data_IF_290125109250
#
_entry.id   IF_290125109250
#
_cell.length_a   1.000
_cell.length_b   1.000
_cell.length_c   1.000
_cell.angle_alpha   90.00
_cell.angle_beta   90.00
_cell.angle_gamma   90.00
#
_symmetry.space_group_name_H-M   'P 1'
#
loop_
_entity.id
_entity.type
_entity.pdbx_description
1 polymer ?
#
# COMPACT_ATOMS: atom_id res chain seq x y z
N UNK A 1 11.28 -11.39 10.63
CA UNK A 1 10.25 -10.51 10.37
C UNK A 1 10.81 -9.45 9.87
N UNK A 2 10.44 -9.09 8.55
CA UNK A 2 11.15 -8.54 7.68
C UNK A 2 10.67 -6.83 7.73
N UNK A 3 10.66 -6.23 9.02
CA UNK A 3 10.25 -4.84 9.56
C UNK A 3 10.03 -3.90 8.06
N UNK A 4 11.49 -3.74 7.49
CA UNK A 4 12.12 -2.78 6.64
C UNK A 4 10.97 -2.63 5.31
N UNK A 5 10.61 -3.65 4.93
CA UNK A 5 9.80 -3.96 3.82
C UNK A 5 8.32 -4.06 3.93
N UNK A 6 7.65 -3.92 5.47
CA UNK A 6 6.32 -3.82 5.80
C UNK A 6 5.91 -2.22 5.97
N UNK A 7 7.46 -1.54 6.32
CA UNK A 7 7.06 -0.05 6.60
C UNK A 7 7.26 0.05 5.07
N UNK A 8 8.03 0.14 3.90
CA UNK A 8 7.99 0.22 2.54
C UNK A 8 6.77 0.20 2.03
N UNK A 9 6.66 -0.95 2.08
CA UNK A 9 5.25 -1.42 1.66
C UNK A 9 4.03 -0.69 1.62
N UNK A 10 4.29 -0.80 3.15
CA UNK A 10 2.87 0.15 3.48
C UNK A 10 2.73 1.43 3.87
N UNK A 11 3.93 2.72 3.88
CA UNK A 11 4.44 3.85 3.75
C UNK A 11 4.04 4.49 2.24
N UNK A 12 4.59 3.51 1.36
CA UNK A 12 4.30 4.06 -0.18
C UNK A 12 3.39 3.93 -0.36
N UNK A 13 2.21 2.70 -0.17
CA UNK A 13 0.75 2.73 -0.51
C UNK A 13 -0.23 3.66 -0.11
N UNK A 14 0.52 4.26 1.04
CA UNK A 14 0.12 5.15 1.60
C UNK A 14 0.22 6.71 0.93
N UNK A 15 1.48 7.32 0.32
CA UNK A 15 1.95 8.48 0.05
C UNK A 15 0.93 8.44 -1.68
N UNK A 16 1.01 7.13 -2.06
CA UNK A 16 0.42 6.81 -3.41
C UNK A 16 -1.25 7.08 -3.10
N UNK A 17 -1.75 6.55 -2.45
CA UNK A 17 -3.37 6.40 -2.03
C UNK A 17 -3.37 7.76 -1.55
N UNK A 18 -2.71 9.12 -0.82
CA UNK A 18 -3.20 10.35 -0.90
C UNK A 18 -2.73 10.97 -2.22
N UNK A 19 -2.24 10.97 -3.08
CA UNK A 19 -2.00 11.63 -4.36
C UNK A 19 -3.27 11.10 -5.41
N UNK A 20 -3.96 9.83 -5.39
CA UNK A 20 -4.98 9.28 -5.84
C UNK A 20 -6.06 10.08 -5.35
N UNK A 21 -6.25 9.96 -3.93
CA UNK A 21 -7.54 11.49 -3.39
C UNK A 21 -7.00 12.33 -4.05
N UNK A 22 -6.16 13.27 -3.63
CA UNK A 22 -6.17 14.77 -4.22
C UNK A 22 -6.13 14.46 -5.63
N UNK A 23 -5.88 13.87 -6.71
CA UNK A 23 -6.42 13.47 -8.11
C UNK A 23 -8.24 13.61 -8.04
N UNK A 24 -8.70 12.79 -7.33
CA UNK A 24 -9.95 12.41 -7.25
C UNK A 24 -10.78 13.95 -6.93
N UNK A 25 -10.10 14.10 -5.77
CA UNK A 25 -10.42 15.55 -4.67
C UNK A 25 -10.75 16.86 -6.28
N UNK A 26 -9.76 17.03 -6.56
CA UNK A 26 -9.67 17.84 -8.57
C UNK A 26 -10.52 17.86 -9.09
N UNK A 27 -11.24 16.00 -9.39
CA UNK A 27 -12.80 16.74 -10.42
C UNK A 27 -14.21 16.70 -9.57
N UNK A 28 -14.07 15.99 -8.59
CA UNK A 28 -15.29 15.48 -8.00
C UNK A 28 -16.09 16.63 -6.86
N UNK A 29 -15.01 17.68 -6.37
CA UNK A 29 -15.18 18.46 -5.32
C UNK A 29 -14.97 20.08 -5.41
N UNK A 30 -15.42 20.72 -4.51
CA UNK A 30 -14.87 22.16 -4.67
C UNK A 30 -13.33 22.29 -3.83
N UNK A 31 -12.47 22.36 -4.71
CA UNK A 31 -10.85 22.52 -4.50
C UNK A 31 -10.87 23.33 -2.95
N UNK A 32 -10.22 23.01 -2.26
CA UNK A 32 -9.96 23.69 -1.01
C UNK A 32 -9.37 22.67 0.02
N UNK A 33 -8.07 22.99 0.60
CA UNK A 33 -7.35 22.09 1.27
C UNK A 33 -6.40 22.87 1.22
N UNK A 34 -4.95 22.19 2.53
CA UNK A 34 -3.74 22.59 2.50
C UNK A 34 -3.03 21.50 1.80
N UNK A 35 -3.21 22.06 0.58
CA UNK A 35 -2.26 21.67 -0.44
C UNK A 35 -0.69 21.06 -0.15
N UNK A 36 0.04 21.93 0.56
CA UNK A 36 1.39 22.11 0.83
C UNK A 36 1.45 20.97 1.73
N UNK A 37 0.33 20.90 3.13
CA UNK A 37 0.87 20.14 3.92
C UNK A 37 0.39 18.71 3.62
N UNK A 38 -0.16 18.52 2.52
CA UNK A 38 -0.63 16.97 2.33
C UNK A 38 0.83 16.45 1.48
N UNK A 39 0.72 17.16 0.28
CA UNK A 39 1.86 16.90 -0.62
C UNK A 39 3.37 16.49 0.33
N UNK A 40 3.72 17.44 1.56
CA UNK A 40 4.61 17.18 2.50
C UNK A 40 4.67 15.56 2.96
N UNK A 41 3.37 15.26 3.60
CA UNK A 41 2.96 13.99 4.11
C UNK A 41 3.28 13.03 3.59
N UNK A 42 2.92 13.07 2.12
CA UNK A 42 3.12 12.63 0.39
C UNK A 42 4.45 11.77 0.42
N UNK A 43 5.40 13.43 0.58
CA UNK A 43 7.21 13.46 0.40
C UNK A 43 7.42 12.77 1.75
N UNK A 44 7.00 13.09 2.77
CA UNK A 44 7.73 12.22 3.85
C UNK A 44 7.14 10.49 4.28
N UNK A 45 5.92 10.33 3.78
CA UNK A 45 5.54 8.86 3.59
C UNK A 45 6.19 8.09 2.67
N UNK A 46 6.50 8.57 1.86
CA UNK A 46 7.17 7.79 0.87
C UNK A 46 9.10 8.00 0.85
N UNK A 47 9.47 9.13 1.43
CA UNK A 47 10.76 8.89 2.08
C UNK A 47 10.88 8.02 3.16
N UNK A 48 10.37 7.84 3.89
CA UNK A 48 10.67 7.57 5.75
C UNK A 48 10.33 5.85 4.92
N UNK A 49 9.39 6.24 4.08
CA UNK A 49 9.52 4.16 3.45
C UNK A 49 11.07 3.50 2.47
N UNK A 50 11.17 4.65 1.80
CA UNK A 50 12.36 4.63 0.78
C UNK A 50 13.72 4.06 2.13
N UNK A 51 13.68 4.79 3.11
CA UNK A 51 14.59 5.25 4.05
C UNK A 51 14.67 3.54 4.72
N UNK A 52 13.45 2.97 5.28
CA UNK A 52 13.04 1.89 6.14
C UNK A 52 13.85 0.54 4.76
N UNK A 53 13.45 0.94 3.33
CA UNK A 53 13.91 -0.41 2.78
C UNK A 53 15.61 -0.33 2.51
N UNK A 54 16.15 0.89 2.73
CA UNK A 54 17.51 0.30 2.80
C UNK A 54 17.91 -0.32 4.42
N UNK A 55 17.63 -0.77 4.92
CA UNK A 55 17.63 -1.53 6.43
C UNK A 55 18.03 -2.68 6.11
N UNK A 56 17.14 -3.35 4.93
CA UNK A 56 17.05 -4.48 4.69
C UNK A 56 18.03 -5.33 3.82
N UNK A 57 19.03 -4.10 3.26
CA UNK A 57 19.64 -4.43 2.08
C UNK A 57 21.19 -4.47 3.21
N UNK A 58 22.35 -6.03 2.27
CA UNK A 58 23.22 -5.58 2.65
C UNK A 58 24.19 -5.45 2.64
N UNK A 59 24.25 -4.38 1.50
CA UNK A 59 25.22 -3.23 1.18
C UNK A 59 24.24 -2.01 1.25
N UNK A 60 23.69 -1.23 1.58
CA UNK A 60 22.80 0.01 1.10
C UNK A 60 23.48 1.14 0.23
N UNK A 61 24.88 1.12 0.47
CA UNK A 61 25.55 1.79 -0.33
C UNK A 61 25.46 1.35 -2.07
N UNK A 62 25.22 0.49 -1.64
CA UNK A 62 25.53 -0.20 -3.54
C UNK A 62 23.44 -0.28 -4.11
N UNK A 63 22.82 0.49 -3.40
CA UNK A 63 21.54 0.51 -3.94
C UNK A 63 21.30 0.80 -4.95
N UNK A 64 22.15 1.79 -5.58
CA UNK A 64 22.08 2.06 -7.15
C UNK A 64 21.95 1.17 -7.98
N UNK A 65 22.88 0.20 -7.88
CA UNK A 65 22.44 -1.47 -8.58
C UNK A 65 21.54 -2.15 -8.94
N UNK A 66 20.32 -1.95 -7.93
CA UNK A 66 19.40 -2.49 -8.61
C UNK A 66 18.40 -1.38 -9.19
N UNK A 67 19.27 -0.36 -10.16
CA UNK A 67 18.72 -0.02 -11.33
C UNK A 67 19.13 -0.25 -12.63
N UNK A 68 20.81 -2.03 -12.46
CA UNK A 68 20.70 -2.25 -13.22
C UNK A 68 20.42 -3.01 -14.30
N UNK A 69 19.23 -3.37 -14.32
CA UNK A 69 18.53 -4.43 -15.07
C UNK A 69 16.90 -4.41 -14.92
N UNK A 70 17.14 -2.86 -15.35
CA UNK A 70 15.09 -2.43 -15.58
C UNK A 70 14.16 -3.05 -16.85
N UNK A 71 15.49 -3.79 -17.77
CA UNK A 71 14.52 -4.97 -18.68
C UNK A 71 14.49 -5.88 -18.27
N UNK A 72 14.92 -6.72 -17.17
CA UNK A 72 14.52 -7.83 -16.61
C UNK A 72 13.75 -7.97 -15.21
N UNK A 73 14.09 -7.24 -14.55
CA UNK A 73 13.43 -7.63 -12.99
C UNK A 73 12.87 -5.91 -12.46
N UNK A 74 11.75 -7.00 -11.85
CA UNK A 74 10.90 -5.70 -11.53
C UNK A 74 11.15 -5.09 -10.34
N UNK A 75 12.06 -5.39 -9.18
CA UNK A 75 12.68 -4.71 -8.05
C UNK A 75 13.33 -3.52 -8.91
N UNK A 76 14.12 -3.31 -10.08
CA UNK A 76 15.28 -2.45 -11.11
C UNK A 76 13.80 -1.13 -11.48
N UNK A 77 12.22 -1.62 -11.76
CA UNK A 77 11.24 -0.79 -12.33
C UNK A 77 10.01 -0.06 -11.10
N UNK A 78 10.42 -1.04 -9.90
CA UNK A 78 9.56 -0.73 -8.56
C UNK A 78 10.81 0.79 -8.21
N UNK A 79 12.04 0.53 -7.89
CA UNK A 79 13.40 1.64 -7.54
C UNK A 79 13.13 3.08 -7.83
N UNK A 80 12.82 2.67 -9.83
CA UNK A 80 12.95 3.79 -10.82
C UNK A 80 11.90 4.56 -10.88
N UNK A 81 10.59 3.68 -10.34
CA UNK A 81 9.39 4.33 -10.33
C UNK A 81 8.98 4.79 -9.27
N UNK A 82 9.25 4.75 -8.02
CA UNK A 82 9.30 4.83 -6.44
C UNK A 82 10.10 5.68 -6.73
N UNK A 83 11.51 6.20 -7.18
CA UNK A 83 12.16 7.14 -7.26
C UNK A 83 11.58 8.58 -7.30
N UNK A 84 11.16 8.04 -9.20
CA UNK A 84 10.19 9.46 -10.41
C UNK A 84 9.15 9.88 -9.27
N UNK A 85 8.39 8.68 -8.45
CA UNK A 85 7.31 9.32 -7.68
C UNK A 85 7.65 10.34 -6.20
N UNK A 86 8.45 9.76 -5.91
CA UNK A 86 9.51 10.80 -4.55
C UNK A 86 9.85 12.21 -4.87
N UNK A 87 10.29 11.92 -5.41
CA UNK A 87 10.88 13.50 -6.53
C UNK A 87 9.66 14.43 -6.90
N UNK A 88 9.02 13.83 -7.80
CA UNK A 88 7.71 14.46 -7.74
C UNK A 88 7.32 15.34 -6.96
N UNK A 89 6.93 14.33 -5.71
CA UNK A 89 6.20 14.30 -4.49
C UNK A 89 7.13 15.78 -3.64
N UNK A 90 8.23 15.35 -3.61
CA UNK A 90 9.25 16.59 -3.43
C UNK A 90 9.11 17.90 -3.76
N UNK A 91 9.21 17.97 -5.12
CA UNK A 91 9.21 18.81 -5.62
C UNK A 91 7.59 19.60 -5.78
N UNK A 92 6.70 18.74 -5.75
CA UNK A 92 5.70 19.78 -5.49
C UNK A 92 5.16 20.07 -3.94
N UNK A 93 5.91 19.54 -2.98
CA UNK A 93 5.63 20.08 -1.68
C UNK A 93 6.90 20.98 -1.39
N UNK A 94 8.16 20.97 -1.99
CA UNK A 94 8.93 22.31 -1.69
C UNK A 94 8.39 23.62 -2.38
N UNK A 95 7.67 23.50 -3.62
CA UNK A 95 7.45 24.94 -4.42
C UNK A 95 6.13 24.65 -4.22
N UNK A 96 4.97 23.96 -3.72
CA UNK A 96 3.92 24.43 -3.10
C UNK A 96 2.85 24.44 -4.53
N UNK A 97 3.51 24.18 -5.98
CA UNK A 97 2.47 24.38 -7.16
C UNK A 97 1.93 22.81 -7.48
N UNK A 98 1.26 22.12 -6.66
CA UNK A 98 0.18 20.90 -7.16
C UNK A 98 -0.51 21.70 -6.64
N UNK A 99 -1.07 23.07 -5.79
CA UNK A 99 -2.15 23.37 -5.76
C UNK A 99 -2.85 24.12 -7.03
N UNK A 100 -2.41 24.07 -8.01
CA UNK A 100 -2.25 25.17 -9.49
C UNK A 100 -2.10 23.87 -10.35
N UNK A 101 -1.53 22.88 -10.66
CA UNK A 101 -1.08 22.53 -11.81
C UNK A 101 -1.45 20.59 -11.77
N UNK A 102 -2.59 20.50 -12.34
CA UNK A 102 -3.19 19.68 -12.63
C UNK A 102 -2.35 18.32 -13.41
N UNK A 103 -1.15 18.82 -13.85
CA UNK A 103 -0.22 17.83 -14.63
C UNK A 103 0.29 17.44 -13.74
N UNK A 104 1.11 17.77 -12.67
CA UNK A 104 2.10 17.77 -12.14
C UNK A 104 1.48 16.63 -10.64
N UNK A 105 0.06 16.87 -10.83
CA UNK A 105 -0.84 15.94 -9.92
C UNK A 105 -1.53 14.53 -10.73
N UNK A 106 -1.22 14.22 -12.00
CA UNK A 106 -1.66 13.48 -12.83
C UNK A 106 -0.27 12.75 -13.58
N UNK A 107 0.89 13.31 -13.26
CA UNK A 107 2.23 12.91 -13.48
C UNK A 107 2.81 12.28 -12.15
N UNK A 108 2.24 12.47 -11.27
CA UNK A 108 2.28 11.76 -10.01
C UNK A 108 1.45 10.54 -9.42
N UNK A 109 0.46 10.22 -10.22
CA UNK A 109 -0.76 9.45 -10.31
C UNK A 109 -0.09 8.14 -10.85
N UNK A 110 0.24 9.07 -12.62
CA UNK A 110 1.20 7.95 -12.72
C UNK A 110 1.89 7.22 -12.70
N UNK A 111 2.89 8.10 -12.48
CA UNK A 111 4.15 7.63 -11.48
C UNK A 111 4.27 6.60 -10.36
N UNK A 112 3.07 7.39 -9.31
CA UNK A 112 2.31 6.22 -8.27
C UNK A 112 2.10 4.71 -8.65
N UNK A 113 1.29 4.87 -9.87
CA UNK A 113 0.66 3.41 -10.41
C UNK A 113 1.33 2.71 -10.46
N UNK A 114 2.26 3.14 -11.39
CA UNK A 114 3.62 2.13 -12.06
C UNK A 114 4.21 1.97 -11.17
N UNK A 115 4.69 2.54 -9.51
CA UNK A 115 5.46 1.54 -8.75
C UNK A 115 4.53 1.11 -7.81
N UNK A 116 3.70 0.82 -7.92
CA UNK A 116 2.42 0.04 -7.38
C UNK A 116 2.29 -1.32 -7.81
N UNK A 117 2.23 -1.10 -9.50
CA UNK A 117 2.29 -2.07 -9.97
C UNK A 117 3.54 -2.46 -9.72
N UNK A 118 4.60 -2.66 -10.40
CA UNK A 118 6.05 -2.42 -9.80
C UNK A 118 5.88 -3.67 -8.94
N UNK A 119 6.25 -2.96 -7.56
CA UNK A 119 6.46 -3.83 -6.42
C UNK A 119 5.26 -4.50 -6.19
N UNK A 120 3.31 -4.82 -6.87
CA UNK A 120 3.12 -5.80 -6.69
C UNK A 120 3.76 -7.25 -7.44
N UNK A 121 4.21 -6.59 -8.55
CA UNK A 121 5.00 -8.01 -9.29
C UNK A 121 6.30 -8.59 -8.67
N UNK A 122 7.50 -7.58 -7.87
CA UNK A 122 8.40 -7.33 -7.48
C UNK A 122 8.12 -9.05 -6.28
N UNK A 123 7.08 -8.60 -5.46
CA UNK A 123 6.25 -9.63 -4.73
C UNK A 123 5.23 -10.65 -4.69
N UNK A 124 5.58 -11.12 -6.61
CA UNK A 124 4.68 -11.97 -7.36
C UNK A 124 6.04 -12.70 -7.79
N UNK A 125 7.12 -13.62 -6.85
CA UNK A 125 8.07 -14.61 -7.30
C UNK A 125 7.39 -16.00 -7.81
N UNK A 126 7.46 -16.83 -8.55
CA UNK A 126 7.46 -18.07 -8.86
C UNK A 126 7.58 -18.76 -7.33
N UNK A 127 8.62 -18.80 -6.64
CA UNK A 127 8.83 -19.09 -5.61
C UNK A 127 7.79 -19.20 -4.51
N UNK A 128 7.27 -17.88 -4.59
CA UNK A 128 6.04 -17.67 -3.60
C UNK A 128 4.35 -18.25 -4.40
N UNK A 129 3.88 -19.59 -4.81
CA UNK A 129 2.59 -20.01 -5.71
C UNK A 129 1.64 -19.60 -5.39
N UNK A 130 1.14 -19.23 -4.00
CA UNK A 130 0.35 -19.13 -3.34
C UNK A 130 0.04 -17.41 -3.98
N UNK A 131 1.03 -16.49 -4.39
CA UNK A 131 1.03 -14.95 -4.86
C UNK A 131 1.58 -14.52 -5.97
N UNK A 132 2.34 -15.37 -6.66
CA UNK A 132 2.97 -16.01 -8.33
C UNK A 132 1.59 -15.72 -8.80
N UNK A 133 1.09 -14.14 -8.78
CA UNK A 133 -0.12 -13.35 -9.73
C UNK A 133 -0.69 -12.68 -9.30
N UNK A 134 -0.96 -11.81 -9.67
CA UNK A 134 -1.92 -10.33 -9.70
C UNK A 134 -2.06 -10.22 -8.04
N UNK A 135 -2.60 -10.76 -7.18
CA UNK A 135 -2.40 -10.88 -5.90
C UNK A 135 -2.16 -9.79 -5.00
N UNK A 136 -0.39 -9.50 -4.96
CA UNK A 136 0.13 -8.95 -4.37
C UNK A 136 -0.79 -6.92 -5.01
N UNK A 137 -0.55 -7.19 -5.99
CA UNK A 137 -1.07 -5.97 -6.42
C UNK A 137 -2.14 -5.20 -6.48
N UNK A 138 -3.12 -6.22 -6.09
CA UNK A 138 -4.33 -5.96 -5.67
C UNK A 138 -4.50 -5.64 -3.87
N UNK A 139 -4.07 -6.53 -3.53
CA UNK A 139 -3.61 -5.74 -2.14
C UNK A 139 -3.15 -4.30 -1.51
N UNK A 140 -2.36 -4.12 -2.69
CA UNK A 140 -1.49 -3.10 -2.40
C UNK A 140 -2.54 -1.96 -3.00
N UNK A 141 -3.21 -2.19 -4.44
CA UNK A 141 -4.32 -1.28 -4.71
C UNK A 141 -4.92 -0.84 -3.63
N UNK A 142 -5.33 -1.89 -2.41
CA UNK A 142 -6.86 -2.02 -1.63
C UNK A 142 -6.11 -1.16 -0.54
N UNK A 143 -4.83 -1.56 -0.22
CA UNK A 143 -4.24 -0.55 1.10
C UNK A 143 -3.52 0.67 0.49
N UNK A 144 -3.18 1.15 -0.64
CA UNK A 144 -3.32 2.41 -1.13
C UNK A 144 -4.90 3.17 -1.27
N UNK A 145 -5.24 2.80 -1.20
CA UNK A 145 -6.91 3.44 -1.64
C UNK A 145 -7.79 3.80 -0.11
N UNK A 146 -7.60 2.45 1.18
CA UNK A 146 -8.07 2.65 2.19
C UNK A 146 -7.23 3.63 3.00
N UNK A 147 -5.44 3.57 2.71
CA UNK A 147 -4.50 4.73 3.52
C UNK A 147 -5.08 6.24 3.06
N UNK A 148 -4.72 5.82 1.21
CA UNK A 148 -5.13 7.21 0.74
C UNK A 148 -6.20 8.28 1.43
N UNK A 149 -7.57 7.59 1.53
CA UNK A 149 -8.47 7.73 1.52
C UNK A 149 -8.99 8.39 3.23
N UNK A 150 -8.59 7.25 3.92
CA UNK A 150 -7.92 7.77 5.37
C UNK A 150 -7.48 9.19 5.56
N UNK A 151 -6.16 9.36 5.60
CA UNK A 151 -5.59 10.66 5.50
C UNK A 151 -5.88 11.53 4.32
N UNK A 152 -5.99 11.65 3.67
CA UNK A 152 -6.34 12.48 2.28
C UNK A 152 -7.99 12.86 3.76
N UNK A 153 -8.82 13.00 4.48
CA UNK A 153 -9.62 13.11 5.21
C UNK A 153 -8.80 14.62 5.92
N UNK A 154 -7.80 14.28 6.32
CA UNK A 154 -6.97 15.60 7.18
C UNK A 154 -6.95 17.38 6.35
N UNK A 155 -7.04 16.70 5.22
CA UNK A 155 -6.56 18.08 4.25
C UNK A 155 -7.53 18.38 3.40
N UNK A 156 -8.91 17.50 3.21
CA UNK A 156 -10.02 17.75 2.65
C UNK A 156 -10.73 18.46 3.02
N UNK A 157 -11.39 19.39 2.52
CA UNK A 157 -12.59 20.42 2.27
C UNK A 157 -13.61 19.59 3.15
N UNK A 158 -14.32 20.51 3.97
CA UNK A 158 -15.85 19.62 4.31
C UNK A 158 -16.55 19.16 3.45
N UNK A 159 -17.05 19.61 2.18
CA UNK A 159 -17.63 19.42 1.02
C UNK A 159 -17.25 17.74 0.39
N UNK A 160 -15.83 17.86 0.74
CA UNK A 160 -15.12 16.68 -0.24
C UNK A 160 -15.21 15.12 1.05
N UNK A 161 -15.22 15.32 2.48
CA UNK A 161 -15.45 14.67 3.30
C UNK A 161 -16.77 13.33 3.43
N UNK A 162 -17.39 13.58 2.58
CA UNK A 162 -18.40 12.31 2.81
C UNK A 162 -18.25 11.41 1.41
N UNK A 163 -17.49 11.93 0.45
CA UNK A 163 -17.00 11.26 -0.79
C UNK A 163 -15.81 10.75 -0.65
N UNK A 164 -14.94 11.19 0.67
CA UNK A 164 -13.67 10.35 0.82
C UNK A 164 -13.95 9.43 2.14
N UNK A 165 -15.17 9.36 2.73
CA UNK A 165 -15.60 8.73 3.38
C UNK A 165 -16.32 7.34 3.10
N UNK A 166 -17.04 7.55 1.38
CA UNK A 166 -17.70 6.27 0.70
C UNK A 166 -16.49 5.58 0.27
N UNK A 167 -15.34 5.64 -0.21
CA UNK A 167 -14.47 5.33 -1.10
C UNK A 167 -13.53 4.69 0.07
N UNK A 168 -13.56 5.06 1.08
CA UNK A 168 -12.56 4.42 2.07
C UNK A 168 -13.65 3.17 2.87
N UNK A 169 -15.17 3.76 3.30
CA UNK A 169 -15.80 2.25 2.98
C UNK A 169 -15.77 1.19 1.98
N UNK A 170 -15.66 1.44 0.98
CA UNK A 170 -16.37 0.64 -0.08
C UNK A 170 -14.95 -0.24 -0.11
N UNK A 171 -13.05 0.30 -0.19
CA UNK A 171 -12.32 0.07 -0.33
C UNK A 171 -11.91 -1.23 0.92
N UNK A 172 -12.60 -0.44 2.47
CA UNK A 172 -12.49 -1.95 3.46
C UNK A 172 -13.51 -3.04 3.06
N UNK A 173 -14.42 -2.47 2.76
CA UNK A 173 -15.71 -3.72 2.34
C UNK A 173 -14.94 -4.71 1.69
N UNK A 174 -14.53 -3.88 0.42
CA UNK A 174 -13.25 -4.73 -0.69
C UNK A 174 -12.40 -5.52 -0.58
N UNK A 175 -11.64 -4.60 0.56
CA UNK A 175 -10.80 -5.16 1.59
C UNK A 175 -10.44 -6.21 2.05
N UNK A 176 -12.20 -6.31 3.23
CA UNK A 176 -12.46 -7.34 4.01
C UNK A 176 -12.77 -8.47 3.21
N UNK A 177 -13.44 -8.55 1.95
CA UNK A 177 -13.44 -9.54 1.10
C UNK A 177 -12.97 -10.52 0.56
N UNK A 178 -12.08 -9.69 -0.44
CA UNK A 178 -10.58 -10.34 -0.72
C UNK A 178 -9.78 -11.07 0.17
N UNK A 179 -9.48 -10.46 1.75
CA UNK A 179 -8.92 -11.13 2.57
C UNK A 179 -9.15 -12.03 3.45
N UNK A 180 -10.58 -12.36 3.35
CA UNK A 180 -11.25 -13.43 3.90
C UNK A 180 -11.12 -14.49 2.74
N UNK A 181 -11.69 -14.34 1.61
CA UNK A 181 -12.24 -14.94 0.68
C UNK A 181 -10.74 -15.80 0.31
N UNK A 182 -9.43 -15.13 -0.09
CA UNK A 182 -8.24 -15.21 -0.73
C UNK A 182 -7.50 -16.98 0.15
N UNK A 183 -7.44 -16.70 1.34
CA UNK A 183 -6.84 -17.76 2.29
C UNK A 183 -7.73 -18.95 2.10
N UNK A 184 -9.03 -18.95 2.05
CA UNK A 184 -10.06 -19.90 1.86
C UNK A 184 -10.02 -21.14 0.09
N UNK A 185 -9.85 -19.94 -0.70
CA UNK A 185 -9.14 -20.39 -2.01
C UNK A 185 -7.77 -21.40 -2.23
N UNK A 186 -6.87 -20.77 -1.17
CA UNK A 186 -5.39 -21.36 -1.21
C UNK A 186 -5.48 -22.93 -0.36
N UNK A 187 -6.55 -23.24 -0.06
CA UNK A 187 -7.07 -24.22 0.69
C UNK A 187 -7.12 -25.54 -0.64
N UNK A 188 -7.86 -25.15 -1.81
CA UNK A 188 -8.07 -26.02 -2.80
C UNK A 188 -6.97 -25.90 -3.63
N UNK A 189 -5.59 -25.13 -3.14
CA UNK A 189 -4.72 -24.86 -4.40
C UNK A 189 -4.05 -26.15 -4.40
N UNK A 190 -1.98 -26.17 -4.88
CA UNK A 190 -1.21 -26.69 -4.48
C UNK A 190 -0.80 -26.99 -3.13
N UNK A 191 0.08 -27.81 -2.73
CA UNK A 191 0.08 -28.23 -1.41
C UNK A 191 0.68 -26.75 -0.08
N UNK A 192 1.19 -25.71 -1.08
CA UNK A 192 2.52 -25.30 -1.02
C UNK A 192 1.49 -23.81 -0.25
N UNK A 193 0.43 -23.25 -1.36
CA UNK A 193 -1.12 -22.81 -1.54
C UNK A 193 -1.31 -22.89 -0.42
N UNK A 194 -1.71 -24.16 0.23
CA UNK A 194 -2.25 -24.78 1.12
C UNK A 194 -1.64 -24.47 2.43
N UNK A 195 -0.63 -24.62 2.46
CA UNK A 195 0.13 -24.76 3.83
C UNK A 195 0.33 -23.17 4.13
N UNK A 196 0.11 -22.08 2.82
CA UNK A 196 0.10 -20.53 2.99
C UNK A 196 -1.13 -20.23 3.47
N UNK A 197 -2.21 -20.95 3.29
CA UNK A 197 -3.58 -20.36 3.74
C UNK A 197 -3.85 -20.92 5.23
N UNK A 198 -3.40 -22.02 5.71
CA UNK A 198 -3.25 -22.21 6.72
C UNK A 198 -2.51 -21.90 7.75
N UNK A 199 -1.64 -21.19 7.19
CA UNK A 199 0.02 -20.33 7.96
C UNK A 199 -1.06 -18.65 8.38
N UNK A 200 -1.66 -18.07 7.14
CA UNK A 200 -2.63 -16.91 7.66
C UNK A 200 -3.88 -17.05 8.32
N UNK A 201 -4.37 -17.73 8.08
CA UNK A 201 -5.57 -18.10 9.11
C UNK A 201 -5.29 -18.59 10.36
N UNK A 202 -3.85 -19.42 11.06
CA UNK A 202 -3.70 -19.73 11.97
C UNK A 202 -3.09 -18.42 12.73
N UNK A 203 -2.30 -17.58 11.96
CA UNK A 203 -1.90 -16.38 12.38
C UNK A 203 -2.58 -15.00 13.17
N UNK A 204 -2.45 -14.45 14.28
CA UNK A 204 -3.12 -13.75 15.60
C UNK A 204 -3.26 -12.11 14.10
N UNK A 205 -1.93 -12.24 14.34
CA UNK A 205 -1.45 -11.08 13.43
C UNK A 205 -3.05 -10.38 11.90
N UNK A 206 -3.20 -11.59 11.21
CA UNK A 206 -4.05 -11.74 10.20
C UNK A 206 -5.49 -11.41 11.30
N UNK A 207 -5.99 -11.91 11.58
CA UNK A 207 -7.07 -11.56 12.32
C UNK A 207 -6.89 -10.24 12.93
N UNK A 208 -6.11 -10.08 13.37
CA UNK A 208 -6.07 -8.70 14.43
C UNK A 208 -5.88 -7.66 13.15
N UNK A 209 -5.74 -7.80 11.54
CA UNK A 209 -6.03 -6.99 10.60
C UNK A 209 -7.86 -7.01 9.93
N UNK A 210 -7.83 -7.88 10.38
CA UNK A 210 -9.44 -8.22 9.87
C UNK A 210 -10.03 -7.90 10.86
N UNK A 211 -9.69 -7.85 12.43
CA UNK A 211 -10.57 -7.17 13.31
C UNK A 211 -10.33 -5.68 13.08
N UNK A 212 -9.09 -4.96 12.98
CA UNK A 212 -8.86 -3.27 12.80
C UNK A 212 -9.70 -3.12 11.47
N UNK A 213 -9.48 -3.65 10.79
CA UNK A 213 -10.29 -3.28 8.80
C UNK A 213 -12.07 -3.12 9.65
N UNK A 214 -12.66 -4.03 10.13
CA UNK A 214 -13.96 -4.02 10.39
C UNK A 214 -14.44 -3.44 11.92
N UNK A 215 -13.57 -2.86 12.70
CA UNK A 215 -13.30 -1.66 13.40
C UNK A 215 -13.45 -0.85 12.77
N UNK A 216 -12.67 -0.02 11.68
CA UNK A 216 -12.68 0.90 11.08
C UNK A 216 -14.26 1.06 10.20
N UNK A 217 -14.69 0.53 9.28
CA UNK A 217 -15.86 -0.15 8.78
C UNK A 217 -17.35 0.50 10.22
N UNK A 218 -16.71 -0.40 11.00
CA UNK A 218 -18.17 0.02 11.77
C UNK A 218 -17.99 1.41 12.51
N UNK A 219 -16.80 1.83 12.89
CA UNK A 219 -16.83 3.21 13.33
C UNK A 219 -17.19 4.32 12.21
N UNK A 220 -17.59 3.94 10.93
CA UNK A 220 -18.16 5.21 9.65
C UNK A 220 -19.69 4.13 9.39
N UNK A 221 -19.95 3.31 10.19
CA UNK A 221 -21.75 2.97 9.93
C UNK A 221 -22.38 4.21 10.32
N UNK A 222 -22.14 4.88 11.22
CA UNK A 222 -22.64 6.00 11.38
C UNK A 222 -22.34 7.33 11.37
N UNK A 223 -20.91 7.57 11.06
CA UNK A 223 -20.52 8.56 10.53
C UNK A 223 -20.19 8.69 9.11
N UNK A 224 -21.08 10.32 8.77
CA UNK A 224 -20.61 10.69 7.35
C UNK A 224 -18.97 11.26 6.79
N UNK A 225 -18.38 11.09 7.90
CA UNK A 225 -17.25 11.19 7.67
C UNK A 225 -16.21 10.95 8.60
N UNK A 226 -15.16 10.73 8.47
CA UNK A 226 -13.76 10.53 8.74
C UNK A 226 -13.07 11.18 10.39
N UNK A 227 -13.18 10.02 11.34
CA UNK A 227 -12.58 10.89 12.13
C UNK A 227 -11.13 11.25 12.29
N UNK A 228 -10.47 12.26 12.70
CA UNK A 228 -8.94 12.24 12.63
C UNK A 228 -8.43 11.19 13.22
N UNK A 229 -8.30 10.39 13.90
CA UNK A 229 -7.53 9.50 14.85
C UNK A 229 -7.91 7.97 13.90
N UNK A 230 -8.60 7.68 12.74
CA UNK A 230 -9.27 6.72 12.47
C UNK A 230 -8.72 6.19 11.50
N UNK A 231 -7.49 7.07 10.27
CA UNK A 231 -5.96 6.73 9.93
C UNK A 231 -5.02 5.72 11.03
N UNK A 232 -4.50 6.41 11.70
CA UNK A 232 -3.89 5.84 12.49
C UNK A 232 -4.60 4.39 12.73
N UNK A 233 -5.81 3.85 13.26
CA UNK A 233 -5.87 2.78 13.44
C UNK A 233 -6.22 1.67 11.78
N UNK A 234 -6.34 2.26 10.62
CA UNK A 234 -6.30 2.01 9.68
C UNK A 234 -4.98 1.56 8.98
N UNK A 235 -4.24 2.48 9.75
CA UNK A 235 -2.30 1.96 9.23
C UNK A 235 -1.90 0.54 10.40
N UNK A 236 -2.16 1.01 11.38
CA UNK A 236 -1.99 -0.66 12.08
C UNK A 236 -2.73 -1.84 11.66
N UNK A 237 -3.81 -1.74 11.20
CA UNK A 237 -4.67 -2.52 10.47
C UNK A 237 -3.87 -3.03 9.24
N UNK A 238 -3.52 -2.13 8.59
CA UNK A 238 -2.55 -2.18 7.09
C UNK A 238 -1.23 -2.88 7.63
N UNK A 239 -0.34 -1.92 8.37
CA UNK A 239 0.60 -3.04 9.58
C UNK A 239 1.10 -4.45 9.63
N UNK A 240 -0.26 -4.65 10.12
CA UNK A 240 -0.44 -6.40 10.49
C UNK A 240 -0.83 -6.99 9.54
N UNK A 241 -1.58 -6.79 8.41
CA UNK A 241 -1.80 -7.52 7.40
C UNK A 241 -0.51 -7.39 6.30
N UNK A 242 0.23 -6.67 6.06
CA UNK A 242 1.46 -6.73 5.58
C UNK A 242 2.47 -7.16 6.20
N UNK A 243 2.84 -7.42 7.77
CA UNK A 243 3.55 -8.56 8.45
C UNK A 243 2.73 -9.99 8.23
N UNK A 244 1.82 -10.20 8.19
CA UNK A 244 1.30 -11.27 7.93
C UNK A 244 1.89 -11.91 6.50
N UNK A 245 1.48 -10.73 5.91
CA UNK A 245 2.21 -10.92 3.95
C UNK A 245 3.47 -11.68 3.93
N UNK A 246 4.21 -10.88 4.76
CA UNK A 246 5.66 -11.15 4.66
C UNK A 246 6.17 -12.25 5.74
N UNK A 247 5.47 -12.49 6.51
CA UNK A 247 5.94 -13.67 7.65
C UNK A 247 5.11 -15.06 7.46
N UNK A 248 3.81 -15.14 6.81
CA UNK A 248 3.38 -16.11 6.62
C UNK A 248 3.14 -17.28 4.99
N UNK A 249 3.55 -16.31 4.15
CA UNK A 249 3.73 -16.79 2.79
C UNK A 249 4.79 -17.55 2.56
N UNK A 250 4.56 -18.95 2.44
CA UNK A 250 5.10 -20.29 2.51
C UNK A 250 6.17 -20.01 1.03
N UNK A 251 7.38 -19.89 1.02
CA UNK A 251 8.91 -20.16 -0.16
C UNK A 251 8.71 -21.45 -0.53
N UNK A 252 8.70 -21.90 -1.55
CA UNK A 252 9.00 -23.40 -2.02
C UNK A 252 9.89 -23.93 -1.61
N UNK A 253 11.48 -23.00 -1.05
CA UNK A 253 12.41 -23.26 -0.46
C UNK A 253 12.46 -24.27 1.01
N UNK A 254 11.31 -24.07 1.31
CA UNK A 254 10.99 -24.38 2.98
C UNK A 254 11.08 -26.20 2.62
N UNK A 255 10.52 -26.81 1.52
CA UNK A 255 10.20 -27.95 1.14
C UNK A 255 11.70 -28.29 0.77
N UNK A 256 12.90 -28.01 0.45
CA UNK A 256 13.82 -28.55 -0.11
C UNK A 256 14.72 -28.96 0.95
N UNK A 257 14.64 -30.74 0.74
CA UNK A 257 15.23 -31.56 1.78
C UNK A 257 14.32 -32.19 2.90
N UNK A 258 12.90 -31.27 3.09
CA UNK A 258 12.08 -32.28 3.97
C UNK A 258 11.86 -33.16 3.30
N UNK A 259 11.98 -34.64 4.36
CA UNK A 259 11.31 -36.15 3.25
C UNK A 259 9.65 -35.76 3.07
N UNK A 260 9.52 -35.91 1.93
CA UNK A 260 8.00 -36.19 1.76
C UNK A 260 7.15 -36.94 2.08
#
# INVERSE_FOLDING_TARGET
MELPLVLFTVLSQAAIGLVLMNAVRLHAGPGGGNARKEWTLVAALMGVGIAASLFHLGHPLESYRALAHLEKAWLSREVLAAGIFFALAAFAAATGRAKGSPVLVWASVLAGLLALLASGMTYAPPALPAVNNALPTVFFLISAVVLGAAFASWFAAAGSQPLLARIFVTALVVGLVVRLTVPCAWLSGSEIMRQTGLAWLGAPLYWAHIALMAACLGVLWKNRTIPAWLPFLALAGELAGRAVFFSETIHTAVNIGAPY
#
